data_IF_509073824611
#
_entry.id   IF_509073824611
#
_cell.length_a   1.000
_cell.length_b   1.000
_cell.length_c   1.000
_cell.angle_alpha   90.00
_cell.angle_beta   90.00
_cell.angle_gamma   90.00
#
_symmetry.space_group_name_H-M   'P 1'
#
loop_
_entity.id
_entity.type
_entity.pdbx_description
1 polymer ?
#
# COMPACT_ATOMS: atom_id res chain seq x y z
N UNK A 1 23.63 15.32 12.87
CA UNK A 1 23.17 14.34 11.77
C UNK A 1 21.84 13.83 13.00
N UNK A 2 21.06 13.39 12.49
CA UNK A 2 19.40 13.26 13.33
C UNK A 2 19.46 11.63 13.89
N UNK A 3 19.21 11.24 15.03
CA UNK A 3 19.58 9.77 15.75
C UNK A 3 18.12 9.00 15.38
N UNK A 4 18.32 8.20 14.11
CA UNK A 4 17.29 7.50 13.62
C UNK A 4 16.83 6.71 15.14
N UNK A 5 15.42 6.74 15.46
CA UNK A 5 15.27 6.03 16.28
C UNK A 5 13.85 4.94 15.81
N UNK A 6 13.94 3.88 16.69
CA UNK A 6 13.53 2.80 15.81
C UNK A 6 12.44 2.50 17.18
N UNK A 7 11.36 1.96 16.66
CA UNK A 7 10.23 1.46 17.26
C UNK A 7 9.45 0.01 16.31
N UNK A 8 8.93 -1.19 17.73
CA UNK A 8 8.31 -2.40 17.21
C UNK A 8 7.07 -2.00 16.85
N UNK A 9 6.61 -2.24 15.74
CA UNK A 9 4.98 -2.07 15.27
C UNK A 9 4.29 -3.65 14.55
N UNK A 10 3.51 -4.28 14.26
CA UNK A 10 3.40 -5.58 13.74
C UNK A 10 4.80 -7.02 14.05
N UNK A 11 5.19 -6.33 15.25
CA UNK A 11 6.00 -7.10 15.17
C UNK A 11 7.15 -7.04 14.74
N UNK A 12 7.59 -6.24 13.67
CA UNK A 12 8.83 -5.32 13.17
C UNK A 12 8.91 -4.57 13.38
N UNK A 13 10.45 -4.73 13.59
CA UNK A 13 11.43 -3.19 13.65
C UNK A 13 11.36 -2.39 13.16
N UNK A 14 11.11 -0.86 12.83
CA UNK A 14 10.97 0.02 11.76
C UNK A 14 11.41 1.41 12.33
N UNK A 15 12.07 2.14 11.71
CA UNK A 15 11.96 3.38 11.96
C UNK A 15 10.65 4.29 12.36
N UNK A 16 11.00 5.05 13.54
CA UNK A 16 9.89 6.20 14.17
C UNK A 16 9.68 7.00 13.09
N UNK A 17 8.05 6.88 13.28
CA UNK A 17 7.19 7.39 12.03
C UNK A 17 6.57 6.52 11.00
N UNK A 18 7.21 5.66 10.64
CA UNK A 18 6.29 4.71 10.15
C UNK A 18 5.26 3.98 10.20
N UNK A 19 5.16 3.27 11.75
CA UNK A 19 3.60 3.30 11.90
C UNK A 19 2.57 4.19 11.51
N UNK A 20 2.96 5.52 11.52
CA UNK A 20 1.80 6.84 11.51
C UNK A 20 1.35 7.04 9.86
N UNK A 21 2.65 6.37 9.30
CA UNK A 21 2.53 6.07 7.43
C UNK A 21 1.49 4.91 7.55
N UNK A 22 2.00 3.53 8.04
CA UNK A 22 0.98 2.73 8.01
C UNK A 22 -0.56 3.25 8.86
N UNK A 23 -0.73 3.71 9.63
CA UNK A 23 -2.25 4.10 10.21
C UNK A 23 -2.71 5.05 9.04
N UNK A 24 -2.59 5.99 8.65
CA UNK A 24 -2.45 7.45 7.63
C UNK A 24 -3.12 6.29 6.26
N UNK A 25 -2.27 5.07 6.25
CA UNK A 25 -2.65 4.33 5.13
C UNK A 25 -3.97 3.55 4.71
N UNK A 26 -4.06 3.14 6.29
CA UNK A 26 -5.37 2.31 6.66
C UNK A 26 -7.04 3.63 6.38
N UNK A 27 -6.41 4.53 6.38
CA UNK A 27 -7.50 6.02 5.98
C UNK A 27 -8.00 6.03 4.52
N UNK A 28 -6.59 5.93 3.70
CA UNK A 28 -6.62 6.16 2.06
C UNK A 28 -7.50 4.72 1.20
N UNK A 29 -8.24 4.56 1.61
CA UNK A 29 -9.39 2.89 1.13
C UNK A 29 -9.56 3.06 0.02
N UNK A 30 -9.52 3.92 -1.08
CA UNK A 30 -9.85 4.00 -2.36
C UNK A 30 -9.03 5.03 -3.62
N UNK A 31 -8.77 4.90 -4.12
CA UNK A 31 -8.42 5.17 -5.53
C UNK A 31 -8.52 5.56 -6.40
N UNK A 32 -8.84 7.52 -7.01
CA UNK A 32 -9.85 7.60 -7.77
C UNK A 32 -9.50 7.32 -9.28
N UNK A 33 -9.49 6.68 -10.00
CA UNK A 33 -8.87 6.04 -11.70
C UNK A 33 -10.17 6.90 -12.39
N UNK A 34 -10.07 7.52 -13.38
CA UNK A 34 -10.56 8.80 -14.23
C UNK A 34 -11.76 8.60 -13.99
N UNK A 35 -12.00 9.48 -12.71
CA UNK A 35 -12.60 10.39 -12.03
C UNK A 35 -14.00 8.96 -11.07
N UNK A 36 -13.65 7.96 -11.31
CA UNK A 36 -14.19 6.60 -10.24
C UNK A 36 -13.48 6.56 -9.46
N UNK A 37 -14.05 6.34 -8.13
CA UNK A 37 -13.40 5.61 -7.03
C UNK A 37 -13.70 3.95 -7.04
N UNK A 38 -12.46 3.44 -6.58
CA UNK A 38 -12.39 2.20 -6.47
C UNK A 38 -11.68 1.71 -4.99
N UNK A 39 -12.16 0.88 -4.18
CA UNK A 39 -12.01 -0.14 -2.97
C UNK A 39 -10.21 -0.59 -3.34
N UNK A 40 -9.09 0.19 -2.95
CA UNK A 40 -7.94 -0.31 -2.90
C UNK A 40 -7.57 -1.91 -1.97
N UNK A 41 -6.95 -2.38 -2.98
CA UNK A 41 -6.70 -4.07 -3.13
C UNK A 41 -6.21 -4.58 -1.09
N UNK A 42 -6.60 -4.87 -0.44
CA UNK A 42 -5.62 -5.09 0.91
C UNK A 42 -4.90 -6.44 0.80
N UNK A 43 -3.82 -6.67 1.79
CA UNK A 43 -2.71 -7.53 1.68
C UNK A 43 -3.60 -8.75 2.53
N UNK A 44 -3.20 -9.94 1.04
CA UNK A 44 -3.93 -11.04 1.22
C UNK A 44 -5.15 -11.24 -0.01
N UNK A 45 -5.54 -10.40 -0.15
CA UNK A 45 -6.81 -10.12 -1.47
C UNK A 45 -6.43 -9.59 -2.50
N UNK A 46 -4.94 -10.15 -2.82
CA UNK A 46 -4.50 -9.51 -4.23
C UNK A 46 -4.35 -10.88 -4.86
N UNK A 47 -4.56 -10.88 -6.17
CA UNK A 47 -4.23 -12.40 -7.40
C UNK A 47 -2.85 -13.42 -6.81
N UNK A 48 -1.71 -12.87 -5.95
CA UNK A 48 -0.74 -13.16 -6.00
C UNK A 48 -0.68 -13.56 -4.95
N UNK A 49 -0.31 -15.24 -4.49
CA UNK A 49 -0.21 -15.13 -2.95
C UNK A 49 1.62 -14.87 -2.58
N UNK A 50 1.11 -13.64 -1.63
CA UNK A 50 2.84 -12.81 -0.97
C UNK A 50 3.04 -13.65 0.32
N UNK A 51 1.70 -14.58 0.62
CA UNK A 51 2.26 -15.36 2.05
C UNK A 51 1.82 -14.76 2.95
N UNK A 52 0.88 -13.80 2.94
CA UNK A 52 0.26 -13.18 3.74
C UNK A 52 -0.72 -13.87 4.83
N UNK A 53 -0.99 -15.53 5.10
CA UNK A 53 -0.89 -15.66 5.84
C UNK A 53 -0.14 -16.40 6.89
N UNK A 54 1.36 -16.11 6.75
CA UNK A 54 2.47 -16.59 7.34
C UNK A 54 3.33 -14.79 7.32
N UNK A 55 3.31 -14.05 7.06
CA UNK A 55 3.94 -13.12 7.58
C UNK A 55 3.65 -12.01 7.35
N UNK A 56 3.93 -10.68 7.83
CA UNK A 56 4.17 -9.06 7.25
C UNK A 56 4.55 -8.92 5.82
N UNK A 57 3.73 -8.37 5.02
CA UNK A 57 4.20 -7.63 3.49
C UNK A 57 5.89 -6.83 3.81
N UNK A 58 6.62 -7.53 3.02
CA UNK A 58 7.60 -7.51 2.89
C UNK A 58 8.29 -6.13 2.40
N UNK A 59 7.88 -5.62 2.05
CA UNK A 59 8.02 -3.98 1.58
C UNK A 59 7.53 -3.35 2.72
N UNK A 60 6.40 -3.12 3.24
CA UNK A 60 5.91 -2.18 4.36
C UNK A 60 5.14 -2.42 5.06
N UNK A 61 5.80 -4.10 5.51
CA UNK A 61 5.20 -4.18 7.34
C UNK A 61 3.92 -4.66 7.61
N UNK A 62 2.96 -4.14 6.80
CA UNK A 62 1.67 -4.53 7.22
C UNK A 62 1.18 -5.91 7.09
N UNK A 63 0.29 -6.22 7.90
CA UNK A 63 -0.43 -7.68 8.09
C UNK A 63 -1.56 -7.70 6.95
N UNK A 64 -2.05 -9.12 6.92
CA UNK A 64 -3.24 -9.75 6.37
C UNK A 64 -4.67 -8.75 6.51
N UNK A 65 -5.02 -8.43 5.05
CA UNK A 65 -6.62 -7.42 5.55
C UNK A 65 -6.35 -6.04 5.61
N UNK A 66 -4.88 -5.27 6.11
CA UNK A 66 -4.31 -4.37 6.00
C UNK A 66 -4.21 -3.38 4.74
N UNK A 67 -4.46 -2.36 4.55
CA UNK A 67 -4.11 -1.49 3.53
C UNK A 67 -2.12 -1.14 3.36
N UNK A 68 -2.07 -1.61 2.23
CA UNK A 68 -0.70 -1.38 2.23
C UNK A 68 -0.27 0.11 2.07
N UNK A 69 0.91 0.62 2.37
CA UNK A 69 1.55 1.80 2.95
C UNK A 69 1.70 2.21 0.78
N UNK A 70 0.71 3.39 0.65
CA UNK A 70 1.00 4.19 -0.88
C UNK A 70 2.73 4.01 -1.22
N UNK A 71 2.93 3.55 -2.33
CA UNK A 71 4.07 3.19 -2.89
C UNK A 71 4.64 1.92 -2.48
N UNK A 72 3.88 0.36 -2.31
CA UNK A 72 4.39 -0.31 -1.90
C UNK A 72 4.47 -1.35 -3.14
N UNK A 73 5.80 -1.96 -3.78
CA UNK A 73 5.78 -2.72 -4.44
C UNK A 73 4.71 -3.63 -4.77
N UNK A 74 4.10 -4.07 -3.51
CA UNK A 74 3.25 -5.52 -3.28
C UNK A 74 2.10 -4.82 -3.81
N UNK A 75 1.64 -4.12 -3.28
CA UNK A 75 0.23 -3.13 -3.98
C UNK A 75 -0.32 -3.22 -5.61
N UNK A 76 -1.70 -3.80 -5.86
CA UNK A 76 -1.85 -3.85 -6.85
C UNK A 76 -3.33 -3.26 -7.53
N UNK A 77 -3.12 -2.85 -8.49
CA UNK A 77 -4.37 -1.65 -8.66
C UNK A 77 -5.80 -2.59 -8.81
N UNK A 78 -6.26 -1.82 -8.53
CA UNK A 78 -8.02 -2.30 -8.39
C UNK A 78 -8.37 -2.71 -9.61
N UNK A 79 -7.88 -2.07 -10.85
CA UNK A 79 -8.42 -2.22 -11.97
C UNK A 79 -7.93 -2.91 -13.13
N UNK A 80 -6.41 -3.04 -13.03
CA UNK A 80 -5.91 -3.59 -14.28
C UNK A 80 -4.61 -4.63 -13.40
N UNK A 81 -5.03 -4.83 -11.94
CA UNK A 81 -4.19 -5.90 -10.91
C UNK A 81 -2.87 -5.15 -11.37
N UNK A 82 -2.37 -4.60 -12.11
CA UNK A 82 -0.56 -4.09 -12.03
C UNK A 82 0.18 -3.76 -11.10
N UNK A 83 1.38 -3.41 -10.92
CA UNK A 83 1.48 -3.09 -9.52
C UNK A 83 1.15 -1.24 -9.29
N UNK A 84 0.56 -0.96 -8.03
CA UNK A 84 0.21 0.56 -8.37
C UNK A 84 0.99 1.54 -8.52
N UNK A 85 2.08 1.13 -7.69
CA UNK A 85 3.38 2.49 -7.60
C UNK A 85 3.74 3.13 -9.27
N UNK A 86 3.51 2.15 -10.36
CA UNK A 86 3.85 2.12 -11.29
C UNK A 86 2.57 2.44 -12.42
N UNK A 87 1.46 1.99 -11.88
CA UNK A 87 0.23 2.13 -12.75
C UNK A 87 -0.36 3.05 -13.24
N UNK A 88 -0.45 3.41 -14.67
CA UNK A 88 -0.78 4.31 -15.47
C UNK A 88 -2.19 4.60 -15.55
N UNK A 89 -3.00 3.52 -15.21
CA UNK A 89 -4.42 3.98 -14.59
C UNK A 89 -4.50 5.05 -13.84
N UNK A 90 -3.66 5.02 -12.51
CA UNK A 90 -3.64 5.96 -11.49
C UNK A 90 -3.61 7.21 -12.10
N UNK A 91 -2.43 7.67 -13.24
CA UNK A 91 -2.91 9.20 -13.84
C UNK A 91 -3.87 9.15 -14.43
N UNK A 92 -4.22 10.95 -13.62
CA UNK A 92 -5.06 12.12 -14.41
C UNK A 92 -4.26 11.98 -15.52
N UNK A 93 -4.63 11.50 -16.81
CA UNK A 93 -4.10 12.30 -18.03
C UNK A 93 -5.63 12.51 -18.24
N UNK A 94 -5.89 13.80 -18.00
CA UNK A 94 -7.45 14.62 -18.85
C UNK A 94 -6.34 14.82 -20.22
N UNK A 95 -6.45 13.93 -21.28
CA UNK A 95 -6.53 14.26 -22.79
C UNK A 95 -7.12 15.33 -22.89
N UNK A 96 -6.55 16.89 -22.54
CA UNK A 96 -7.22 18.03 -22.77
C UNK A 96 -6.99 18.16 -24.58
N UNK A 97 -8.46 17.28 -25.21
CA UNK A 97 -8.64 18.03 -26.82
C UNK A 97 -8.60 19.31 -27.41
#
# INVERSE_FOLDING_TARGET
MMEKKYVEYNGQRMVEGWPERIEAAQLERTYEIKGVKHLRIAYGDETDDWGADTRPCHDCAIVKGQLHVPGCDVERCPVCDGQAISCDCLDDEEEEA
#
